data_IF_299858689391
#
_entry.id   IF_299858689391
#
_cell.length_a   1.000
_cell.length_b   1.000
_cell.length_c   1.000
_cell.angle_alpha   90.00
_cell.angle_beta   90.00
_cell.angle_gamma   90.00
#
_symmetry.space_group_name_H-M   'P 1'
#
loop_
_entity.id
_entity.type
_entity.pdbx_description
1 polymer ?
#
# COMPACT_ATOMS: atom_id res chain seq x y z
N UNK A 1 -1.89 -3.70 -42.63
CA UNK A 1 -2.69 -4.59 -43.90
C UNK A 1 -1.55 -5.08 -44.87
N UNK A 2 -1.37 -6.24 -45.49
CA UNK A 2 -0.22 -6.78 -46.24
C UNK A 2 -0.35 -6.77 -47.46
N UNK A 3 -0.31 -5.91 -48.71
CA UNK A 3 -0.41 -5.89 -49.24
C UNK A 3 1.14 -6.47 -50.52
N UNK A 4 1.07 -7.55 -51.16
CA UNK A 4 2.29 -7.61 -52.16
C UNK A 4 2.68 -6.42 -52.92
N UNK A 5 3.77 -6.46 -53.18
CA UNK A 5 4.29 -5.61 -54.60
C UNK A 5 3.50 -5.87 -55.70
N UNK A 6 3.19 -6.82 -56.14
CA UNK A 6 2.12 -5.91 -57.10
C UNK A 6 0.93 -5.51 -56.91
N UNK A 7 0.79 -4.96 -55.82
CA UNK A 7 -0.48 -3.97 -55.59
C UNK A 7 -2.02 -5.28 -55.06
N UNK A 8 -2.07 -6.37 -54.79
CA UNK A 8 -3.03 -6.92 -54.75
C UNK A 8 -2.83 -7.76 -53.07
N UNK A 9 -3.84 -7.59 -52.56
CA UNK A 9 -3.96 -8.50 -50.93
C UNK A 9 -4.42 -10.42 -51.28
N UNK A 10 -4.56 -10.50 -52.60
CA UNK A 10 -4.51 -12.23 -52.78
C UNK A 10 -4.19 -12.21 -53.98
N UNK A 11 -3.80 -13.35 -54.92
CA UNK A 11 -3.63 -13.65 -56.01
C UNK A 11 -5.24 -13.75 -56.46
N UNK A 12 -6.30 -14.27 -56.45
CA UNK A 12 -7.77 -13.88 -56.53
C UNK A 12 -8.38 -12.40 -56.93
N UNK A 13 -7.59 -11.26 -56.36
CA UNK A 13 -8.20 -9.97 -56.56
C UNK A 13 -7.60 -9.08 -57.37
N UNK A 14 -8.08 -8.34 -58.19
CA UNK A 14 -7.68 -7.55 -59.06
C UNK A 14 -6.44 -6.40 -58.49
N UNK A 15 -5.49 -5.73 -59.42
CA UNK A 15 -4.67 -4.81 -58.38
C UNK A 15 -5.69 -3.57 -58.17
N UNK A 16 -5.18 -3.06 -57.31
CA UNK A 16 -5.79 -1.88 -56.25
C UNK A 16 -7.00 -2.17 -55.76
N UNK A 17 -7.72 -3.39 -56.15
CA UNK A 17 -8.93 -3.50 -55.98
C UNK A 17 -9.27 -2.84 -54.33
N UNK A 18 -10.65 -1.42 -54.68
CA UNK A 18 -11.05 -1.01 -53.03
C UNK A 18 -11.81 -1.63 -52.74
N UNK A 19 -12.40 -2.51 -53.12
CA UNK A 19 -13.35 -3.47 -52.20
C UNK A 19 -13.35 -3.70 -51.09
N UNK A 20 -14.31 -3.70 -50.10
CA UNK A 20 -13.78 -3.80 -48.54
C UNK A 20 -13.66 -5.45 -48.28
N UNK A 21 -13.88 -6.59 -49.10
CA UNK A 21 -13.56 -8.03 -49.32
C UNK A 21 -12.15 -8.17 -49.58
N UNK A 22 -11.78 -7.34 -50.23
CA UNK A 22 -10.10 -6.89 -50.87
C UNK A 22 -9.23 -7.01 -49.42
N UNK A 23 -10.09 -6.13 -48.94
CA UNK A 23 -9.37 -5.67 -47.49
C UNK A 23 -9.29 -6.58 -46.41
N UNK A 24 -9.95 -7.90 -46.79
CA UNK A 24 -9.96 -8.74 -45.79
C UNK A 24 -11.24 -8.12 -44.91
N UNK A 25 -12.32 -7.46 -45.25
CA UNK A 25 -13.51 -7.64 -44.45
C UNK A 25 -14.19 -8.90 -44.57
N UNK A 26 -14.70 -9.48 -43.84
CA UNK A 26 -15.28 -10.74 -44.02
C UNK A 26 -17.11 -10.24 -43.65
N UNK A 27 -17.67 -10.88 -44.27
CA UNK A 27 -19.32 -10.45 -44.66
C UNK A 27 -19.86 -11.62 -43.85
N UNK A 28 -19.32 -12.59 -44.18
CA UNK A 28 -19.79 -14.70 -43.93
C UNK A 28 -19.76 -14.43 -42.08
N UNK A 29 -20.99 -15.54 -41.97
CA UNK A 29 -20.98 -15.82 -40.65
C UNK A 29 -20.04 -17.57 -40.21
N UNK A 30 -19.93 -18.01 -39.22
CA UNK A 30 -19.14 -19.55 -38.81
C UNK A 30 -20.86 -20.47 -39.29
N UNK A 31 -22.13 -19.86 -39.20
CA UNK A 31 -22.86 -21.00 -39.54
C UNK A 31 -23.31 -21.12 -40.78
N UNK A 32 -23.07 -19.88 -41.82
CA UNK A 32 -23.29 -20.22 -42.83
C UNK A 32 -22.18 -20.70 -43.82
N UNK A 33 -20.95 -20.74 -43.13
CA UNK A 33 -19.59 -20.94 -43.93
C UNK A 33 -18.75 -19.68 -44.72
N UNK A 34 -17.52 -19.47 -44.61
CA UNK A 34 -16.97 -18.52 -45.09
C UNK A 34 -16.12 -18.86 -46.34
N UNK A 35 -16.08 -18.02 -47.17
CA UNK A 35 -15.87 -18.22 -48.55
C UNK A 35 -14.06 -18.13 -48.47
N UNK A 36 -13.37 -18.82 -48.86
CA UNK A 36 -12.27 -19.45 -49.25
C UNK A 36 -11.19 -18.28 -49.10
N UNK A 37 -10.99 -17.23 -49.77
CA UNK A 37 -10.67 -15.68 -49.43
C UNK A 37 -10.65 -14.85 -48.19
N UNK A 38 -11.95 -14.87 -47.34
CA UNK A 38 -12.22 -14.97 -46.16
C UNK A 38 -11.34 -15.56 -45.23
N UNK A 39 -11.52 -16.90 -45.24
CA UNK A 39 -11.60 -17.59 -44.33
C UNK A 39 -9.66 -17.73 -44.73
N UNK A 40 -9.19 -17.45 -45.44
CA UNK A 40 -7.45 -17.05 -45.21
C UNK A 40 -7.40 -15.72 -44.84
N UNK A 41 -8.09 -14.63 -44.55
CA UNK A 41 -7.63 -13.37 -43.56
C UNK A 41 -8.45 -13.93 -42.20
N UNK A 42 -9.01 -14.61 -42.14
CA UNK A 42 -9.25 -14.76 -40.88
C UNK A 42 -8.49 -15.81 -39.90
N UNK A 43 -7.48 -16.69 -40.67
CA UNK A 43 -6.50 -17.18 -39.80
C UNK A 43 -4.97 -16.73 -39.77
N UNK A 44 -5.33 -15.58 -40.89
CA UNK A 44 -3.97 -14.39 -40.65
C UNK A 44 -4.31 -13.51 -39.63
N UNK A 45 -5.53 -13.43 -38.72
CA UNK A 45 -5.87 -12.60 -38.08
C UNK A 45 -5.59 -13.41 -36.66
N UNK A 46 -6.20 -14.92 -36.60
CA UNK A 46 -5.91 -15.78 -35.55
C UNK A 46 -4.44 -16.00 -35.10
N UNK A 47 -3.64 -15.77 -36.03
CA UNK A 47 -2.23 -16.67 -36.11
C UNK A 47 -1.90 -15.44 -35.44
N UNK A 48 -1.90 -14.18 -35.85
CA UNK A 48 -1.82 -12.70 -34.96
C UNK A 48 -1.56 -12.80 -33.57
N UNK A 49 -2.70 -13.22 -33.09
CA UNK A 49 -3.40 -13.65 -31.64
C UNK A 49 -2.19 -14.73 -30.97
N UNK A 50 -1.96 -15.96 -31.50
CA UNK A 50 -1.33 -16.61 -31.41
C UNK A 50 0.15 -16.33 -30.95
N UNK A 51 0.84 -15.54 -31.88
CA UNK A 51 1.90 -15.06 -31.80
C UNK A 51 2.40 -14.30 -30.84
N UNK A 52 1.06 -13.26 -30.88
CA UNK A 52 1.02 -12.18 -29.71
C UNK A 52 1.26 -13.23 -28.13
N UNK A 53 0.25 -13.85 -27.80
CA UNK A 53 0.68 -14.83 -26.57
C UNK A 53 1.86 -15.29 -26.57
N UNK A 54 2.54 -15.71 -27.46
CA UNK A 54 3.75 -16.27 -27.53
C UNK A 54 5.08 -15.73 -27.16
N UNK A 55 4.49 -14.10 -27.54
CA UNK A 55 5.67 -13.08 -27.44
C UNK A 55 5.43 -12.41 -25.89
N UNK A 56 4.11 -12.26 -25.49
CA UNK A 56 3.76 -11.14 -24.52
C UNK A 56 4.24 -11.94 -23.20
N UNK A 57 4.31 -13.74 -23.19
CA UNK A 57 4.74 -14.21 -21.93
C UNK A 57 5.62 -14.39 -21.15
N UNK A 58 6.83 -14.11 -22.26
CA UNK A 58 8.25 -13.97 -22.13
C UNK A 58 8.67 -12.66 -20.92
N UNK A 59 7.99 -11.86 -21.57
CA UNK A 59 7.81 -10.43 -20.82
C UNK A 59 7.63 -10.08 -19.10
N UNK A 60 6.57 -10.93 -19.10
CA UNK A 60 5.72 -10.68 -17.82
C UNK A 60 6.67 -11.71 -16.56
N UNK A 61 7.26 -12.85 -17.55
CA UNK A 61 7.65 -14.02 -16.23
C UNK A 61 9.31 -13.69 -15.76
N UNK A 62 9.51 -12.71 -16.69
CA UNK A 62 11.44 -12.10 -16.74
C UNK A 62 11.61 -10.83 -15.15
N UNK A 63 10.25 -10.38 -15.86
CA UNK A 63 9.90 -8.71 -15.19
C UNK A 63 9.56 -9.45 -13.63
N UNK A 64 8.69 -10.42 -13.66
CA UNK A 64 8.11 -10.84 -12.16
C UNK A 64 9.26 -11.96 -11.40
N UNK A 65 9.87 -12.65 -11.98
CA UNK A 65 11.30 -12.91 -11.18
C UNK A 65 12.62 -11.67 -11.02
N UNK A 66 12.42 -10.80 -11.53
CA UNK A 66 12.98 -9.54 -11.48
C UNK A 66 12.45 -8.92 -9.76
N UNK A 67 11.14 -8.88 -9.91
CA UNK A 67 10.70 -8.61 -8.86
C UNK A 67 10.48 -9.48 -7.57
N UNK A 68 10.41 -10.77 -7.60
CA UNK A 68 10.53 -11.26 -6.76
C UNK A 68 11.56 -11.48 -6.07
N UNK A 69 12.94 -12.00 -6.99
CA UNK A 69 14.48 -11.83 -6.20
C UNK A 69 14.76 -10.72 -5.71
N UNK A 70 14.40 -9.31 -6.04
CA UNK A 70 14.42 -8.16 -5.17
C UNK A 70 13.86 -8.20 -3.87
N UNK A 71 12.55 -8.48 -4.08
CA UNK A 71 11.40 -8.61 -2.62
C UNK A 71 11.46 -9.57 -1.74
N UNK A 72 12.25 -10.83 -1.99
CA UNK A 72 12.41 -11.98 -0.78
C UNK A 72 12.75 -11.84 0.11
N UNK A 73 13.51 -11.08 0.52
CA UNK A 73 13.58 -10.12 1.59
C UNK A 73 13.06 -9.80 2.63
N UNK A 74 11.56 -9.13 2.21
CA UNK A 74 11.30 -8.29 2.75
C UNK A 74 10.29 -8.82 3.72
N UNK A 75 10.60 -8.55 5.02
CA UNK A 75 9.31 -9.17 5.59
C UNK A 75 8.88 -8.22 6.63
N UNK A 76 7.41 -8.67 7.27
CA UNK A 76 6.88 -7.60 8.56
C UNK A 76 7.50 -8.43 9.71
N UNK A 77 8.26 -7.44 10.62
CA UNK A 77 8.91 -7.61 12.02
C UNK A 77 7.39 -7.32 13.10
N UNK A 78 8.31 -8.14 14.22
CA UNK A 78 6.94 -7.87 15.65
C UNK A 78 6.32 -6.36 15.58
N UNK A 79 7.29 -5.32 15.02
CA UNK A 79 7.43 -3.45 15.64
C UNK A 79 6.51 -3.21 14.48
N UNK A 80 5.67 -4.11 13.84
CA UNK A 80 4.80 -3.70 12.46
C UNK A 80 6.04 -2.88 11.10
N UNK A 81 6.81 -2.64 11.26
CA UNK A 81 7.59 -2.66 10.14
C UNK A 81 8.38 -3.40 9.35
N UNK A 82 8.40 -3.32 8.07
CA UNK A 82 8.83 -3.72 6.97
C UNK A 82 10.18 -3.95 6.90
N UNK A 83 10.81 -4.89 7.09
CA UNK A 83 12.79 -4.39 7.31
C UNK A 83 13.14 -5.64 6.03
N UNK A 84 13.61 -5.80 5.62
CA UNK A 84 14.89 -6.57 4.60
C UNK A 84 15.43 -7.46 5.26
N UNK A 85 16.23 -8.39 5.08
CA UNK A 85 17.23 -9.24 5.48
C UNK A 85 18.39 -8.86 6.07
N UNK A 86 18.48 -7.74 5.95
CA UNK A 86 19.81 -6.80 6.09
C UNK A 86 19.52 -5.98 7.37
N UNK A 87 18.12 -5.97 7.75
CA UNK A 87 17.65 -5.43 8.90
C UNK A 87 17.23 -3.57 8.63
N UNK A 88 17.53 -3.65 7.40
CA UNK A 88 17.01 -2.12 6.90
C UNK A 88 15.69 -1.77 6.71
N UNK A 89 14.87 -0.84 7.51
CA UNK A 89 13.65 -0.40 7.18
C UNK A 89 13.37 0.14 6.04
N UNK A 90 12.43 -0.69 5.43
CA UNK A 90 12.03 -0.07 3.80
C UNK A 90 10.38 0.50 4.25
N UNK A 91 10.05 0.06 5.01
CA UNK A 91 8.38 0.90 5.62
C UNK A 91 8.54 0.94 6.81
N UNK A 92 7.90 2.14 7.54
CA UNK A 92 7.35 1.90 9.13
C UNK A 92 6.47 1.14 9.20
N UNK A 93 5.29 1.16 8.44
CA UNK A 93 3.91 0.65 8.14
C UNK A 93 3.70 -0.25 7.13
N UNK A 94 3.19 -1.57 7.57
CA UNK A 94 2.83 -2.11 5.86
C UNK A 94 1.76 -1.18 5.23
N UNK A 95 1.64 -1.33 3.72
CA UNK A 95 0.70 -0.26 3.16
C UNK A 95 0.32 1.16 3.82
N UNK A 96 1.19 2.09 4.71
CA UNK A 96 1.25 3.08 5.46
C UNK A 96 -0.41 2.56 6.56
N UNK A 97 -0.92 1.70 6.40
CA UNK A 97 -2.19 1.50 7.20
C UNK A 97 -2.11 0.07 8.38
N UNK A 98 -0.91 -0.35 7.84
CA UNK A 98 -0.86 -1.97 8.58
C UNK A 98 -2.06 -2.65 8.32
N UNK A 99 -2.65 -2.87 7.08
CA UNK A 99 -4.12 -3.90 6.64
C UNK A 99 -3.28 -5.21 6.22
N UNK A 100 -3.85 -5.89 6.34
CA UNK A 100 -4.01 -7.58 5.28
C UNK A 100 -5.23 -7.44 4.28
N UNK A 101 -4.68 -7.26 2.96
CA UNK A 101 -4.90 -6.90 2.06
C UNK A 101 -6.68 -7.80 2.12
N UNK A 102 -5.81 -9.12 2.50
CA UNK A 102 -7.04 -10.47 2.13
C UNK A 102 -7.79 -10.24 3.30
N UNK A 103 -7.61 -9.57 4.68
CA UNK A 103 -8.98 -9.24 5.38
C UNK A 103 -9.89 -7.94 5.22
N UNK A 104 -8.85 -7.26 4.37
CA UNK A 104 -9.33 -5.89 4.30
C UNK A 104 -10.84 -5.77 3.12
N UNK A 105 -11.18 -6.79 2.99
CA UNK A 105 -12.66 -6.51 2.32
C UNK A 105 -14.10 -5.88 2.62
N UNK A 106 -14.08 -6.47 4.18
CA UNK A 106 -15.02 -5.80 4.63
C UNK A 106 -14.91 -4.61 5.43
N UNK A 107 -13.47 -3.95 5.25
CA UNK A 107 -13.60 -2.98 5.80
C UNK A 107 -14.15 -1.68 5.41
N UNK A 108 -14.98 -1.52 4.00
CA UNK A 108 -15.50 -0.55 3.24
C UNK A 108 -16.84 -0.06 3.93
N UNK A 109 -17.37 1.59 3.92
CA UNK A 109 -18.11 2.03 3.71
C UNK A 109 -19.59 1.23 3.43
N UNK A 110 -19.80 0.65 2.34
CA UNK A 110 -20.44 -0.25 1.30
C UNK A 110 -20.79 -1.46 2.40
N UNK A 111 -19.79 -2.03 3.16
CA UNK A 111 -19.74 -3.51 3.07
C UNK A 111 -20.58 -3.28 4.77
N UNK A 112 -20.47 -2.10 5.41
CA UNK A 112 -20.63 -1.78 7.00
C UNK A 112 -22.16 -2.27 7.71
N UNK A 113 -23.31 -1.71 6.71
CA UNK A 113 -24.21 -2.28 6.88
C UNK A 113 -24.41 -4.27 6.81
N UNK A 114 -23.76 -5.04 6.20
CA UNK A 114 -23.49 -6.15 6.40
C UNK A 114 -22.64 -6.85 7.46
N UNK A 115 -21.59 -6.29 7.04
CA UNK A 115 -20.90 -6.43 9.06
C UNK A 115 -21.73 -6.20 10.23
N UNK A 116 -22.38 -5.11 10.36
CA UNK A 116 -23.57 -5.31 11.34
C UNK A 116 -24.42 -6.63 11.33
N UNK A 117 -24.83 -6.41 10.58
CA UNK A 117 -26.45 -7.50 10.70
C UNK A 117 -25.83 -8.46 11.14
N UNK A 118 -24.60 -9.13 10.84
CA UNK A 118 -23.45 -10.25 11.33
C UNK A 118 -22.49 -9.87 12.49
N UNK A 119 -22.79 -9.23 13.44
CA UNK A 119 -21.93 -8.86 14.29
C UNK A 119 -21.86 -9.87 15.10
N UNK A 120 -22.90 -10.69 15.55
CA UNK A 120 -22.46 -11.42 16.69
C UNK A 120 -21.73 -13.04 16.53
N UNK A 121 -22.09 -13.35 15.08
CA UNK A 121 -21.18 -14.28 13.87
C UNK A 121 -19.62 -13.85 14.36
N UNK A 122 -19.38 -12.79 13.91
CA UNK A 122 -17.88 -12.26 13.87
C UNK A 122 -17.26 -12.10 15.18
N UNK A 123 -18.38 -11.43 16.19
CA UNK A 123 -17.66 -11.61 17.60
C UNK A 123 -16.89 -12.79 18.46
N UNK A 124 -18.04 -14.17 17.90
CA UNK A 124 -17.81 -15.50 17.94
C UNK A 124 -16.40 -15.44 17.68
N UNK A 125 -16.03 -15.44 16.36
CA UNK A 125 -14.61 -16.07 15.67
C UNK A 125 -13.94 -15.05 16.21
N UNK A 126 -13.91 -14.03 16.32
CA UNK A 126 -12.55 -13.25 16.32
C UNK A 126 -12.24 -12.45 17.87
N UNK A 127 -13.43 -13.00 18.80
CA UNK A 127 -12.58 -12.37 20.30
C UNK A 127 -12.19 -14.32 21.04
N UNK A 128 -11.05 -14.00 21.57
CA UNK A 128 -10.68 -15.38 22.14
C UNK A 128 -11.71 -15.08 23.29
N UNK A 129 -12.06 -16.14 24.28
CA UNK A 129 -12.93 -17.12 24.59
C UNK A 129 -12.23 -16.12 26.20
N UNK A 130 -11.13 -15.61 26.74
CA UNK A 130 -10.61 -15.32 27.69
C UNK A 130 -10.11 -13.58 27.67
N UNK A 131 -10.27 -12.88 26.65
CA UNK A 131 -10.20 -11.36 26.51
C UNK A 131 -11.20 -10.38 27.06
N UNK A 132 -11.27 -9.72 27.71
CA UNK A 132 -12.33 -8.82 27.67
C UNK A 132 -12.37 -7.54 27.32
N UNK A 133 -13.57 -6.74 27.12
CA UNK A 133 -12.76 -5.50 26.53
C UNK A 133 -12.35 -4.80 27.62
N UNK A 134 -12.45 -4.93 28.60
CA UNK A 134 -11.43 -3.96 29.42
C UNK A 134 -10.10 -4.03 29.41
N UNK A 135 -9.36 -5.27 28.62
CA UNK A 135 -8.10 -5.60 27.87
C UNK A 135 -7.41 -4.26 27.14
N UNK A 136 -8.94 -4.09 26.15
CA UNK A 136 -8.42 -4.11 24.77
C UNK A 136 -8.64 -2.61 25.39
N UNK A 137 -7.82 -1.88 25.94
CA UNK A 137 -8.21 -0.22 26.91
C UNK A 137 -8.66 0.65 25.58
N UNK A 138 -10.38 0.30 25.16
CA UNK A 138 -11.24 1.37 24.09
C UNK A 138 -11.25 2.25 24.58
N UNK A 139 -11.92 2.60 25.84
CA UNK A 139 -11.91 4.16 26.14
C UNK A 139 -10.42 5.22 26.24
N UNK A 140 -9.75 4.34 26.38
CA UNK A 140 -8.00 5.07 26.43
C UNK A 140 -7.74 5.62 25.31
N UNK A 141 -7.89 4.67 24.44
CA UNK A 141 -7.54 5.15 22.50
C UNK A 141 -8.81 5.95 22.58
N UNK A 142 -10.04 6.01 22.51
CA UNK A 142 -11.18 6.70 22.29
C UNK A 142 -10.83 8.07 22.93
N UNK A 143 -10.43 8.49 24.13
CA UNK A 143 -9.90 9.65 24.94
C UNK A 143 -8.91 10.38 24.11
N UNK A 144 -7.70 9.14 23.54
CA UNK A 144 -6.74 9.69 22.99
C UNK A 144 -6.83 10.25 21.90
N UNK A 145 -7.88 9.41 20.57
CA UNK A 145 -8.23 9.69 19.53
C UNK A 145 -9.11 10.90 19.32
N UNK A 146 -10.13 11.42 20.57
CA UNK A 146 -10.27 12.70 20.45
C UNK A 146 -9.52 14.24 20.70
N UNK A 147 -8.69 13.48 21.42
CA UNK A 147 -7.17 14.86 22.13
C UNK A 147 -6.46 14.74 20.17
N UNK A 148 -6.35 14.36 20.20
CA UNK A 148 -6.02 14.17 18.55
C UNK A 148 -6.85 14.98 17.29
N UNK A 149 -7.78 14.85 17.75
CA UNK A 149 -8.99 15.64 16.62
C UNK A 149 -9.05 17.10 17.02
N UNK A 150 -8.76 17.46 18.48
CA UNK A 150 -8.99 18.73 18.82
C UNK A 150 -7.89 19.31 18.61
N UNK A 151 -6.40 18.34 18.79
CA UNK A 151 -5.00 18.86 18.20
C UNK A 151 -5.29 19.38 16.85
N UNK A 152 -5.90 18.83 15.89
CA UNK A 152 -5.65 18.90 13.96
C UNK A 152 -6.92 19.76 13.44
N UNK A 153 -8.09 19.89 14.72
CA UNK A 153 -8.53 21.23 14.89
C UNK A 153 -7.98 22.55 14.85
N UNK A 154 -6.96 23.22 15.80
CA UNK A 154 -5.98 24.01 16.78
C UNK A 154 -5.12 24.00 15.83
N UNK A 155 -4.58 23.43 14.95
CA UNK A 155 -3.11 23.08 14.53
C UNK A 155 -3.26 24.24 12.70
N UNK A 156 -2.62 25.24 13.13
CA UNK A 156 -2.13 26.14 12.43
C UNK A 156 -2.66 25.44 10.71
N UNK A 157 -2.95 25.71 9.33
CA UNK A 157 -3.21 25.05 8.14
C UNK A 157 -1.41 26.15 7.79
N UNK A 158 -0.72 25.82 7.49
CA UNK A 158 0.59 26.27 6.79
C UNK A 158 0.52 25.61 5.51
N UNK A 159 0.29 26.70 4.13
CA UNK A 159 0.54 26.33 3.28
C UNK A 159 -0.30 25.06 2.80
N UNK A 160 -1.65 25.26 2.67
CA UNK A 160 -2.47 24.51 1.98
C UNK A 160 -2.50 22.73 1.82
N UNK A 161 -1.67 22.42 2.49
CA UNK A 161 -1.41 21.05 2.65
C UNK A 161 -1.61 20.86 4.48
N UNK A 162 -2.12 19.78 4.82
CA UNK A 162 -2.53 19.73 5.86
C UNK A 162 -1.23 19.73 6.56
N UNK A 163 -1.45 20.03 8.30
CA UNK A 163 -0.39 20.65 9.04
C UNK A 163 0.74 19.65 8.83
N UNK A 164 2.18 20.28 8.83
CA UNK A 164 2.91 19.04 8.74
C UNK A 164 3.48 19.57 10.05
N UNK A 165 3.77 18.04 10.54
CA UNK A 165 4.27 17.86 11.94
C UNK A 165 5.80 18.19 11.91
N UNK A 166 5.51 19.47 12.68
CA UNK A 166 6.98 20.17 13.53
C UNK A 166 7.05 19.46 15.01
N UNK A 167 8.59 18.55 14.80
CA UNK A 167 9.03 18.03 15.30
C UNK A 167 10.41 19.03 16.32
N UNK A 168 9.80 19.85 17.22
CA UNK A 168 10.57 20.93 17.82
C UNK A 168 10.77 20.69 19.35
N UNK A 169 11.47 19.67 19.62
CA UNK A 169 12.04 19.83 21.04
C UNK A 169 12.73 20.79 21.47
N UNK A 170 12.61 20.81 23.34
CA UNK A 170 13.00 21.70 24.32
C UNK A 170 14.75 22.00 23.97
N UNK A 171 15.29 21.03 23.21
CA UNK A 171 16.52 21.10 22.85
C UNK A 171 16.81 21.44 21.49
N UNK A 172 15.45 21.65 20.67
CA UNK A 172 15.71 22.56 19.38
C UNK A 172 15.26 24.00 19.60
N UNK A 173 14.93 24.43 20.94
CA UNK A 173 14.85 25.89 21.28
C UNK A 173 15.90 26.54 21.97
N UNK A 174 16.09 25.76 22.97
CA UNK A 174 17.75 25.87 23.55
C UNK A 174 18.97 25.91 22.48
N UNK A 175 19.06 24.96 21.28
CA UNK A 175 20.03 25.59 20.10
C UNK A 175 19.67 26.36 19.35
N UNK A 176 18.51 26.72 19.65
CA UNK A 176 18.03 28.16 18.73
C UNK A 176 18.51 29.77 19.45
N UNK A 177 18.94 28.95 20.53
CA UNK A 177 19.56 30.57 21.71
C UNK A 177 21.16 30.13 22.05
N UNK A 178 21.95 29.03 21.59
CA UNK A 178 23.00 29.16 20.91
C UNK A 178 23.49 29.31 19.89
N UNK A 179 22.96 29.64 19.26
CA UNK A 179 23.65 29.81 17.40
C UNK A 179 25.17 30.19 17.56
N UNK A 180 26.11 29.15 17.24
CA UNK A 180 27.78 30.13 17.12
C UNK A 180 28.66 28.77 17.97
N UNK A 181 28.01 28.22 18.75
CA UNK A 181 28.86 27.08 19.85
C UNK A 181 28.99 25.79 18.85
N UNK A 182 29.76 24.72 18.87
CA UNK A 182 30.17 23.73 18.27
C UNK A 182 29.29 22.65 18.68
N UNK A 183 28.45 21.64 18.17
CA UNK A 183 27.58 20.76 17.96
C UNK A 183 27.91 19.58 19.66
N UNK A 184 28.98 19.66 19.84
CA UNK A 184 29.36 18.42 20.82
C UNK A 184 29.39 19.67 22.16
N UNK A 185 29.42 21.10 22.23
CA UNK A 185 29.75 22.02 23.46
C UNK A 185 28.13 22.06 23.66
N UNK A 186 27.34 22.21 22.62
CA UNK A 186 25.76 22.66 23.11
C UNK A 186 25.36 21.11 23.06
N UNK A 187 25.48 20.01 23.52
CA UNK A 187 25.09 18.87 23.50
C UNK A 187 25.56 18.26 25.09
N UNK A 188 26.32 18.82 25.57
CA UNK A 188 27.40 18.84 26.65
C UNK A 188 26.86 19.58 27.75
N UNK A 189 26.38 20.97 27.49
CA UNK A 189 25.54 21.80 28.20
C UNK A 189 24.27 21.59 28.43
N UNK A 190 23.58 20.84 27.38
CA UNK A 190 22.20 20.24 27.37
C UNK A 190 22.10 19.21 28.89
N UNK A 191 23.18 18.20 28.41
CA UNK A 191 23.57 17.10 29.11
C UNK A 191 23.67 17.25 30.78
N UNK A 192 24.34 18.32 31.13
CA UNK A 192 24.38 19.00 32.53
C UNK A 192 23.34 19.80 33.21
N UNK A 193 22.70 20.14 32.51
CA UNK A 193 21.34 21.36 32.71
C UNK A 193 20.23 19.86 33.66
N UNK A 194 19.83 21.08 34.22
CA UNK A 194 19.37 20.93 35.39
C UNK A 194 17.82 20.43 35.38
N UNK A 195 17.25 19.67 35.51
CA UNK A 195 15.80 18.63 34.82
C UNK A 195 14.55 20.12 35.13
N UNK A 196 14.90 21.04 36.25
CA UNK A 196 14.09 22.42 36.07
C UNK A 196 13.98 22.58 34.79
N UNK A 197 15.20 23.15 34.60
CA UNK A 197 15.58 24.28 33.39
C UNK A 197 15.55 23.23 31.88
N UNK A 198 15.61 22.44 32.00
CA UNK A 198 15.23 22.06 30.96
C UNK A 198 13.85 21.55 30.49
N UNK A 199 12.90 21.74 31.67
CA UNK A 199 11.25 21.78 31.51
C UNK A 199 10.99 23.52 31.00
N UNK A 200 11.69 23.96 31.25
CA UNK A 200 11.34 25.89 30.71
C UNK A 200 11.41 25.54 29.25
N UNK A 201 12.74 25.14 29.04
CA UNK A 201 12.75 24.99 27.43
C UNK A 201 11.46 24.41 26.37
N UNK A 202 11.28 23.12 27.41
CA UNK A 202 10.10 22.26 27.24
C UNK A 202 8.94 22.99 26.94
N UNK A 203 9.00 23.60 27.88
CA UNK A 203 7.60 24.70 27.85
C UNK A 203 7.48 25.49 27.06
N UNK A 204 8.48 26.39 26.69
CA UNK A 204 8.42 27.40 25.43
C UNK A 204 8.74 26.82 24.08
N UNK A 205 8.56 25.28 23.90
CA UNK A 205 8.69 24.46 22.86
C UNK A 205 7.11 24.22 22.15
N UNK A 206 6.78 24.54 21.07
CA UNK A 206 5.64 24.08 20.42
C UNK A 206 4.96 23.25 20.77
N UNK A 207 3.77 23.22 21.19
CA UNK A 207 2.83 22.06 21.66
C UNK A 207 2.70 20.75 20.95
N UNK A 208 3.59 19.63 21.53
CA UNK A 208 4.19 18.65 20.56
C UNK A 208 2.98 18.01 20.41
N UNK A 209 2.73 17.53 19.01
CA UNK A 209 2.16 16.60 17.90
C UNK A 209 1.63 15.27 19.27
N UNK A 210 0.42 15.14 19.25
CA UNK A 210 0.27 13.92 19.85
C UNK A 210 0.42 12.69 19.39
N UNK A 211 1.20 11.87 19.46
CA UNK A 211 1.17 10.47 18.78
C UNK A 211 0.00 9.90 18.22
N UNK A 212 0.38 8.73 16.93
CA UNK A 212 -0.96 8.65 16.53
C UNK A 212 -1.51 7.28 17.41
N UNK A 213 -2.74 6.77 17.35
CA UNK A 213 -3.38 5.97 18.61
C UNK A 213 -2.67 4.51 18.40
N UNK A 214 -2.35 4.19 16.90
CA UNK A 214 -1.68 2.71 16.68
C UNK A 214 -0.51 2.86 17.49
N UNK A 215 0.37 3.67 17.68
CA UNK A 215 1.50 4.24 18.49
C UNK A 215 1.70 4.21 19.86
N UNK A 216 0.49 4.65 20.18
CA UNK A 216 0.61 4.64 21.32
C UNK A 216 0.06 3.32 22.14
N UNK A 217 -1.49 2.80 21.68
CA UNK A 217 -1.91 1.97 21.83
C UNK A 217 -1.68 0.46 21.14
N UNK A 218 -0.42 0.08 20.37
CA UNK A 218 -0.05 -0.94 19.74
C UNK A 218 -0.06 -2.25 20.73
N UNK A 219 -0.78 -2.90 20.07
CA UNK A 219 -1.17 -4.54 20.49
C UNK A 219 -0.15 -5.30 21.24
N UNK A 220 1.10 -4.78 19.99
CA UNK A 220 2.04 -5.50 20.12
C UNK A 220 3.13 -5.51 21.48
N UNK A 221 2.90 -4.12 21.72
CA UNK A 221 3.34 -3.66 23.30
C UNK A 221 2.80 -3.66 24.61
N UNK A 222 1.76 -4.24 24.37
CA UNK A 222 0.42 -3.77 25.52
C UNK A 222 0.07 -5.52 25.91
N UNK A 223 0.28 -6.51 24.78
CA UNK A 223 -0.29 -7.69 25.08
C UNK A 223 0.96 -8.57 25.01
N UNK A 224 1.99 -8.12 24.92
CA UNK A 224 3.11 -8.95 24.67
C UNK A 224 3.39 -9.73 23.02
N UNK A 225 4.30 -9.50 22.30
CA UNK A 225 4.52 -10.76 21.22
C UNK A 225 3.92 -12.17 21.87
N UNK A 226 2.59 -12.40 22.08
CA UNK A 226 1.93 -13.56 22.08
C UNK A 226 2.73 -14.36 20.48
N UNK A 227 3.34 -15.38 21.16
CA UNK A 227 4.13 -15.95 20.10
C UNK A 227 2.42 -16.80 19.50
N UNK A 228 2.36 -16.64 18.20
CA UNK A 228 1.43 -17.35 17.54
C UNK A 228 1.74 -19.13 18.19
N UNK A 229 0.84 -19.28 19.26
CA UNK A 229 0.72 -20.80 19.29
C UNK A 229 0.30 -21.98 17.69
N UNK A 230 1.39 -22.05 17.20
CA UNK A 230 1.05 -23.21 16.51
C UNK A 230 0.33 -24.45 17.10
N UNK A 231 -0.99 -24.17 16.66
CA UNK A 231 -1.85 -25.02 16.82
C UNK A 231 -2.26 -25.98 16.15
N UNK A 232 -1.75 -27.05 15.79
CA UNK A 232 -1.18 -27.53 14.14
C UNK A 232 -2.65 -27.60 13.30
N UNK A 233 -2.35 -26.99 12.80
CA UNK A 233 -2.71 -27.46 11.35
C UNK A 233 -1.56 -27.55 10.24
N UNK A 234 -0.62 -28.83 10.54
CA UNK A 234 -0.09 -29.49 9.42
C UNK A 234 -1.04 -30.46 8.91
N UNK A 235 -1.11 -30.09 7.55
CA UNK A 235 -1.90 -30.95 6.80
C UNK A 235 -2.96 -31.34 6.17
#
# INVERSE_FOLDING_TARGET
MAVTVAGRTLPSFRQFDSSPRAGGYIDQRFLTGINPQELFFHTMAGREGLIDTAVKTSRSGYLQRCLIKHLEGLKIHYDGTVRDHDGSVVQFRYGEDGLDVMKSTYISPRTFPFLKDNLDAVMQRSKPEEVRDSMLNVEAAEKHYRKIRKWRKKAPVLSGRHCQKQYISGFTEFSADHKGLGRDEIVTMWTKMDITERLEYEKRAPRKCPLAVNERFNVNNTLGALPEKNTGLDI
#
